data_IF_192033948986
#
_entry.id   IF_192033948986
#
_cell.length_a   1.000
_cell.length_b   1.000
_cell.length_c   1.000
_cell.angle_alpha   90.00
_cell.angle_beta   90.00
_cell.angle_gamma   90.00
#
_symmetry.space_group_name_H-M   'P 1'
#
loop_
_entity.id
_entity.type
_entity.pdbx_description
1 polymer ?
#
# COMPACT_ATOMS: atom_id res chain seq x y z
N UNK A 1 16.91 13.34 -3.53
CA UNK A 1 18.08 12.46 -2.51
C UNK A 1 19.54 12.79 -2.78
N UNK A 2 19.58 13.80 -3.23
CA UNK A 2 20.73 14.23 -3.52
C UNK A 2 21.21 15.67 -2.01
N UNK A 3 20.21 16.32 -1.51
CA UNK A 3 20.15 17.55 -0.75
C UNK A 3 20.99 17.05 0.80
N UNK A 4 20.48 15.92 1.22
CA UNK A 4 20.68 15.63 2.85
C UNK A 4 22.43 15.14 2.53
N UNK A 5 22.78 14.39 1.32
CA UNK A 5 24.04 14.24 1.29
C UNK A 5 25.18 15.39 0.69
N UNK A 6 24.64 16.73 0.27
CA UNK A 6 25.45 17.71 0.30
C UNK A 6 25.21 18.49 1.20
N UNK A 7 24.48 18.60 1.91
CA UNK A 7 24.28 19.12 3.21
C UNK A 7 25.33 18.09 4.44
N UNK A 8 25.76 17.26 4.52
CA UNK A 8 26.62 15.88 5.12
C UNK A 8 28.06 16.38 4.71
N UNK A 9 28.05 16.42 3.29
CA UNK A 9 29.42 16.24 3.03
C UNK A 9 29.88 17.95 3.28
N UNK A 10 29.07 19.02 2.83
CA UNK A 10 29.22 20.18 2.98
C UNK A 10 29.48 20.27 4.59
N UNK A 11 28.83 20.09 5.47
CA UNK A 11 29.24 20.00 6.97
C UNK A 11 30.56 19.19 7.69
N UNK A 12 31.21 18.36 6.77
CA UNK A 12 32.18 17.47 6.77
C UNK A 12 33.52 18.51 6.88
N UNK A 13 33.12 19.12 5.24
CA UNK A 13 34.28 19.88 4.60
C UNK A 13 33.78 21.84 6.12
N UNK A 14 32.91 22.12 6.03
CA UNK A 14 32.95 23.13 6.93
C UNK A 14 33.84 22.76 8.23
N UNK A 15 33.71 21.82 9.11
CA UNK A 15 34.30 21.38 10.40
C UNK A 15 35.66 20.84 9.90
N UNK A 16 36.29 20.32 9.00
CA UNK A 16 37.57 20.43 8.59
C UNK A 16 38.09 21.36 8.23
N UNK A 17 37.50 22.32 7.92
CA UNK A 17 37.81 24.21 7.78
C UNK A 17 38.07 24.58 9.26
N UNK A 18 37.37 24.30 10.01
CA UNK A 18 37.73 25.23 11.03
C UNK A 18 38.62 24.43 11.76
N UNK A 19 39.24 23.51 11.88
CA UNK A 19 40.59 23.09 12.24
C UNK A 19 42.02 23.66 11.62
N UNK A 20 41.99 24.31 10.46
CA UNK A 20 42.70 25.44 9.80
C UNK A 20 43.00 26.64 10.00
N UNK A 21 41.87 27.44 10.51
CA UNK A 21 41.16 28.77 10.79
C UNK A 21 40.94 29.09 12.47
N UNK A 22 41.48 29.74 13.22
CA UNK A 22 40.78 29.62 15.01
C UNK A 22 39.63 30.33 14.48
N UNK A 23 39.65 31.39 13.65
CA UNK A 23 38.63 32.44 12.98
C UNK A 23 37.10 31.68 13.05
N UNK A 24 37.05 30.49 12.77
CA UNK A 24 36.05 29.82 12.26
C UNK A 24 35.76 29.05 13.83
N UNK A 25 36.22 28.73 14.84
CA UNK A 25 35.99 28.02 15.45
C UNK A 25 34.61 28.13 16.19
N UNK A 26 34.00 29.55 15.89
CA UNK A 26 31.95 29.54 16.76
C UNK A 26 31.51 28.95 15.45
N UNK A 27 31.64 27.96 14.05
CA UNK A 27 30.94 27.55 13.19
C UNK A 27 30.87 26.04 13.33
N UNK A 28 31.72 25.78 14.27
CA UNK A 28 32.15 24.21 14.86
C UNK A 28 30.86 23.65 15.26
N UNK A 29 30.12 24.14 16.11
CA UNK A 29 28.97 23.95 16.69
C UNK A 29 27.65 23.94 15.48
N UNK A 30 27.61 24.55 14.78
CA UNK A 30 26.55 24.83 13.71
C UNK A 30 26.94 23.75 13.08
N UNK A 31 27.82 23.16 12.61
CA UNK A 31 28.32 22.50 11.81
C UNK A 31 28.25 21.13 12.63
N UNK A 32 28.75 20.68 13.33
CA UNK A 32 28.43 19.65 14.43
C UNK A 32 27.09 19.41 14.20
N UNK A 33 26.09 19.94 14.34
CA UNK A 33 24.97 20.19 14.44
C UNK A 33 24.05 19.67 13.02
N UNK A 34 24.23 20.27 11.91
CA UNK A 34 23.98 19.85 10.54
C UNK A 34 24.62 18.47 10.30
N UNK A 35 25.40 18.01 10.99
CA UNK A 35 26.13 16.96 10.58
C UNK A 35 25.60 15.76 11.38
N UNK A 36 24.91 15.66 12.82
CA UNK A 36 24.19 15.11 13.21
C UNK A 36 22.84 14.65 12.75
N UNK A 37 22.11 16.22 12.22
CA UNK A 37 20.79 16.04 11.84
C UNK A 37 20.73 15.10 10.58
N UNK A 38 21.88 15.58 9.50
CA UNK A 38 21.82 15.26 8.32
C UNK A 38 21.92 13.43 8.00
N UNK A 39 22.80 12.82 9.55
CA UNK A 39 22.88 11.68 9.70
C UNK A 39 21.91 10.65 10.13
N UNK A 40 21.01 11.64 11.24
CA UNK A 40 19.76 11.10 11.68
C UNK A 40 18.69 10.79 10.27
N UNK A 41 18.28 11.86 9.49
CA UNK A 41 17.85 11.83 8.38
C UNK A 41 18.31 10.61 7.30
N UNK A 42 19.77 10.07 7.08
CA UNK A 42 20.08 9.56 6.28
C UNK A 42 20.06 7.97 6.90
N UNK A 43 19.84 7.47 8.62
CA UNK A 43 20.12 6.33 9.19
C UNK A 43 18.58 6.38 8.99
N UNK A 44 17.47 7.11 9.53
CA UNK A 44 16.20 7.31 9.60
C UNK A 44 15.55 6.53 8.22
N UNK A 45 16.10 7.33 6.99
CA UNK A 45 15.77 6.75 5.61
C UNK A 45 16.22 5.47 5.45
N UNK A 46 17.17 5.46 5.86
CA UNK A 46 17.94 3.99 5.49
C UNK A 46 16.96 2.49 6.13
N UNK A 47 16.71 3.04 7.29
CA UNK A 47 15.82 2.22 8.25
C UNK A 47 14.53 1.95 7.62
N UNK A 48 13.97 2.93 6.70
CA UNK A 48 13.20 2.74 6.76
C UNK A 48 13.01 2.37 4.80
N UNK A 49 14.25 2.08 4.35
CA UNK A 49 14.20 1.43 3.13
C UNK A 49 13.83 0.12 3.14
N UNK A 50 14.09 -0.58 4.28
CA UNK A 50 13.87 -1.94 4.42
C UNK A 50 12.65 -2.67 4.47
N UNK A 51 11.17 -1.66 4.09
CA UNK A 51 9.99 -2.34 3.70
C UNK A 51 9.84 -2.45 1.74
N UNK A 52 10.35 -4.01 1.61
CA UNK A 52 10.33 -4.02 0.71
C UNK A 52 8.93 -3.52 -0.51
N UNK A 53 8.87 -3.44 -1.78
CA UNK A 53 7.45 -3.29 -2.35
C UNK A 53 7.07 -4.22 -1.94
N UNK A 54 5.65 -4.53 -1.68
CA UNK A 54 4.75 -5.47 -0.84
C UNK A 54 4.13 -5.56 -2.47
N UNK A 55 4.71 -6.57 -3.16
CA UNK A 55 3.31 -6.67 -4.20
C UNK A 55 2.48 -7.06 -3.57
N UNK A 56 1.41 -6.17 -3.23
CA UNK A 56 0.07 -6.08 -3.33
C UNK A 56 -0.49 -6.40 -4.37
N UNK A 57 -1.70 -6.89 -4.28
CA UNK A 57 -2.85 -7.78 -4.84
C UNK A 57 -4.06 -6.88 -4.34
N UNK A 58 -4.94 -6.79 -5.11
CA UNK A 58 -6.64 -6.09 -4.49
C UNK A 58 -7.24 -6.57 -5.13
N UNK A 59 -8.30 -7.96 -4.44
CA UNK A 59 -9.27 -8.66 -5.22
C UNK A 59 -10.40 -7.95 -4.69
N UNK A 60 -11.00 -7.93 -5.97
CA UNK A 60 -12.50 -7.49 -5.98
C UNK A 60 -13.40 -8.64 -5.25
N UNK A 61 -13.75 -8.37 -3.91
CA UNK A 61 -14.61 -9.55 -2.92
C UNK A 61 -15.49 -9.60 -3.57
N UNK A 62 -16.76 -9.01 -4.36
CA UNK A 62 -17.96 -8.65 -4.64
C UNK A 62 -18.02 -9.78 -5.82
N UNK A 63 -17.03 -9.67 -6.48
CA UNK A 63 -16.81 -10.25 -7.78
C UNK A 63 -16.75 -11.29 -7.64
N UNK A 64 -15.18 -11.50 -7.44
CA UNK A 64 -14.76 -12.80 -6.83
C UNK A 64 -15.78 -13.91 -6.15
N UNK A 65 -16.34 -13.44 -5.34
CA UNK A 65 -17.62 -13.93 -4.83
C UNK A 65 -18.47 -15.35 -5.59
N UNK A 66 -18.95 -14.88 -6.74
CA UNK A 66 -20.03 -14.96 -7.76
C UNK A 66 -19.04 -16.00 -8.36
N UNK A 67 -17.93 -16.44 -8.40
CA UNK A 67 -16.89 -16.88 -10.08
C UNK A 67 -17.37 -18.47 -9.91
N UNK A 68 -17.99 -19.07 -8.64
CA UNK A 68 -18.68 -19.96 -8.55
C UNK A 68 -19.96 -20.29 -8.49
N UNK A 69 -20.18 -20.77 -10.32
CA UNK A 69 -21.88 -20.94 -10.30
C UNK A 69 -22.41 -19.59 -10.31
N UNK A 70 -21.45 -18.30 -10.49
CA UNK A 70 -22.51 -17.61 -9.56
C UNK A 70 -23.14 -17.16 -8.27
N UNK A 71 -23.71 -18.10 -7.47
CA UNK A 71 -23.66 -18.56 -6.72
C UNK A 71 -22.42 -17.40 -5.18
N UNK A 72 -23.01 -16.80 -4.23
CA UNK A 72 -21.99 -16.36 -3.30
C UNK A 72 -21.67 -16.91 -2.55
N UNK A 73 -20.00 -17.46 -2.62
CA UNK A 73 -19.19 -18.09 -1.58
C UNK A 73 -18.17 -17.76 -1.11
N UNK A 74 -18.09 -17.40 -0.27
CA UNK A 74 -16.86 -17.11 0.58
C UNK A 74 -15.74 -17.70 0.58
N UNK A 75 -15.46 -19.11 0.17
CA UNK A 75 -14.47 -20.23 -0.32
C UNK A 75 -14.23 -19.90 -0.98
N UNK A 76 -14.32 -19.19 -2.67
CA UNK A 76 -13.64 -18.96 -3.23
C UNK A 76 -13.15 -17.28 -3.27
N UNK A 77 -13.80 -17.01 -2.55
CA UNK A 77 -12.71 -15.65 -1.92
C UNK A 77 -11.46 -16.31 -1.84
N UNK A 78 -11.71 -17.23 -0.28
CA UNK A 78 -10.41 -17.54 0.46
C UNK A 78 -9.77 -18.15 -0.59
N UNK A 79 -9.91 -19.19 -1.60
CA UNK A 79 -8.84 -19.98 -2.34
C UNK A 79 -8.44 -18.78 -3.30
N UNK A 80 -8.81 -18.08 -3.16
CA UNK A 80 -8.11 -16.66 -4.36
C UNK A 80 -7.00 -16.16 -3.74
N UNK A 81 -7.47 -15.45 -2.10
CA UNK A 81 -6.13 -15.24 -1.28
C UNK A 81 -5.80 -16.29 -0.84
N UNK A 82 -5.24 -17.25 -0.60
CA UNK A 82 -4.59 -18.48 -0.29
C UNK A 82 -3.85 -18.58 -1.62
N UNK A 83 -4.18 -18.41 -2.94
CA UNK A 83 -3.53 -18.56 -3.87
C UNK A 83 -2.79 -17.77 -4.04
N UNK A 84 -2.92 -16.05 -4.16
CA UNK A 84 -2.22 -14.87 -4.13
C UNK A 84 -0.73 -15.16 -3.03
N UNK A 85 -1.23 -15.43 -2.03
CA UNK A 85 -0.53 -15.63 -0.67
C UNK A 85 0.59 -16.68 -1.36
N UNK A 86 0.81 -17.94 -1.68
CA UNK A 86 1.06 -19.14 -2.04
C UNK A 86 2.32 -18.08 -2.97
N UNK A 87 1.50 -17.21 -3.87
CA UNK A 87 2.35 -16.99 -4.85
C UNK A 87 3.53 -16.02 -4.35
N UNK A 88 3.58 -15.26 -2.84
CA UNK A 88 4.25 -14.47 -2.42
C UNK A 88 3.44 -12.94 -2.80
N UNK A 89 2.36 -12.47 -3.13
CA UNK A 89 2.17 -11.35 -2.60
C UNK A 89 0.88 -11.58 -1.47
N UNK A 90 0.82 -9.89 -1.68
CA UNK A 90 0.21 -9.37 -0.19
C UNK A 90 -1.33 -9.31 -0.64
N UNK A 91 -2.37 -10.09 -0.15
CA UNK A 91 -3.86 -10.22 -0.61
C UNK A 91 -4.21 -8.81 0.06
N UNK A 92 -5.03 -7.94 -0.25
CA UNK A 92 -6.21 -7.22 0.41
C UNK A 92 -7.45 -7.45 -0.22
N UNK A 93 -9.03 -7.62 0.00
CA UNK A 93 -9.79 -7.69 -0.51
C UNK A 93 -11.00 -6.68 -0.28
N UNK A 94 -11.24 -6.09 -1.38
CA UNK A 94 -12.50 -5.07 -1.31
C UNK A 94 -13.81 -5.33 -0.98
N UNK A 95 -14.81 -5.47 -0.54
CA UNK A 95 -16.35 -5.79 -0.77
C UNK A 95 -17.47 -4.72 -0.79
N UNK A 96 -17.92 -4.87 -1.53
CA UNK A 96 -19.65 -3.92 -1.53
C UNK A 96 -20.15 -3.82 0.01
N UNK A 97 -21.06 -3.02 0.10
CA UNK A 97 -21.82 -2.78 1.46
C UNK A 97 -22.74 -3.97 1.61
N UNK A 98 -23.35 -4.68 0.76
CA UNK A 98 -23.95 -5.92 0.46
C UNK A 98 -23.66 -7.06 0.98
N UNK A 99 -21.91 -7.52 1.14
CA UNK A 99 -21.84 -9.15 1.29
C UNK A 99 -22.21 -9.92 2.62
N UNK A 100 -22.23 -8.47 3.41
CA UNK A 100 -23.01 -9.75 4.55
C UNK A 100 -24.45 -10.27 4.47
N UNK A 101 -25.03 -9.40 3.89
CA UNK A 101 -26.30 -10.30 3.68
C UNK A 101 -26.05 -11.45 2.31
N UNK A 102 -25.12 -11.37 1.36
CA UNK A 102 -25.34 -12.28 -0.04
C UNK A 102 -24.56 -13.91 0.94
N UNK A 103 -23.78 -13.61 1.74
CA UNK A 103 -23.20 -14.99 2.70
C UNK A 103 -23.93 -15.55 3.44
N UNK A 104 -24.49 -14.46 4.33
CA UNK A 104 -25.26 -15.31 5.56
C UNK A 104 -26.84 -14.39 6.15
N UNK A 105 -27.37 -14.10 5.51
CA UNK A 105 -28.82 -12.84 5.38
C UNK A 105 -28.53 -12.14 6.85
N UNK A 106 -27.54 -11.39 6.84
CA UNK A 106 -27.02 -10.58 8.05
C UNK A 106 -26.07 -9.86 7.91
N UNK A 107 -26.10 -8.38 8.31
CA UNK A 107 -24.87 -7.06 8.12
C UNK A 107 -23.41 -8.01 8.72
N UNK A 108 -22.57 -7.92 7.77
CA UNK A 108 -21.04 -8.54 8.42
C UNK A 108 -19.89 -7.65 8.21
N UNK A 109 -19.64 -7.11 9.43
CA UNK A 109 -18.51 -6.12 10.01
C UNK A 109 -17.21 -6.52 8.87
N UNK A 110 -15.98 -5.78 8.59
CA UNK A 110 -14.99 -5.91 8.32
C UNK A 110 -14.02 -6.98 8.88
N UNK A 111 -14.25 -6.93 10.70
CA UNK A 111 -13.38 -7.90 11.34
C UNK A 111 -14.28 -9.08 11.15
N UNK A 112 -14.95 -9.37 10.95
CA UNK A 112 -15.49 -11.17 10.48
C UNK A 112 -15.39 -11.71 9.19
N UNK A 113 -15.21 -10.57 8.30
CA UNK A 113 -15.02 -10.64 7.18
C UNK A 113 -13.48 -11.44 6.94
N UNK A 114 -12.74 -10.54 7.81
CA UNK A 114 -10.99 -10.52 8.23
C UNK A 114 -10.82 -12.41 8.56
N UNK A 115 -11.27 -12.16 9.64
CA UNK A 115 -11.48 -13.54 10.12
C UNK A 115 -11.75 -14.80 9.38
N UNK A 116 -13.03 -14.88 8.33
CA UNK A 116 -13.73 -15.82 7.43
C UNK A 116 -12.33 -16.40 6.27
N UNK A 117 -11.20 -14.70 5.96
CA UNK A 117 -10.70 -14.95 5.37
C UNK A 117 -9.35 -15.16 5.28
N UNK A 118 -9.14 -15.68 6.67
CA UNK A 118 -7.67 -15.65 7.71
C UNK A 118 -6.62 -14.45 7.43
N UNK A 119 -7.02 -13.44 7.09
CA UNK A 119 -6.43 -12.00 6.64
C UNK A 119 -6.06 -10.82 7.87
N UNK A 120 -5.72 -10.09 7.95
CA UNK A 120 -5.44 -8.88 8.95
C UNK A 120 -6.48 -8.06 8.61
N UNK A 121 -7.34 -7.70 9.17
CA UNK A 121 -8.22 -6.48 9.36
C UNK A 121 -8.32 -5.74 8.44
N UNK A 122 -6.80 -4.91 8.63
CA UNK A 122 -6.33 -3.84 7.39
C UNK A 122 -6.11 -4.30 6.32
N UNK A 123 -6.02 -5.63 6.18
CA UNK A 123 -6.29 -5.80 4.80
C UNK A 123 -7.49 -6.40 3.96
N UNK A 124 -8.66 -5.97 4.71
CA UNK A 124 -9.73 -6.30 4.37
C UNK A 124 -10.96 -4.91 4.57
N UNK A 125 -11.17 -4.56 3.27
CA UNK A 125 -12.15 -3.24 3.49
C UNK A 125 -13.48 -3.68 2.87
N UNK A 126 -14.67 -2.79 3.53
CA UNK A 126 -15.92 -3.00 3.44
C UNK A 126 -16.19 -1.28 2.76
N UNK A 127 -16.87 -1.25 1.64
CA UNK A 127 -17.38 -0.04 0.42
C UNK A 127 -18.40 0.40 1.59
N UNK A 128 -18.48 1.71 1.88
CA UNK A 128 -19.55 2.18 2.57
C UNK A 128 -21.24 2.04 2.06
N UNK A 129 -22.25 2.44 2.79
CA UNK A 129 -23.74 1.59 2.38
C UNK A 129 -23.86 2.67 1.12
N UNK A 130 -24.58 2.44 0.01
CA UNK A 130 -25.04 3.45 -0.55
C UNK A 130 -23.58 3.78 -1.65
N UNK A 131 -22.08 3.52 -1.87
CA UNK A 131 -21.17 4.50 -2.64
C UNK A 131 -20.69 2.51 -3.37
N UNK A 132 -20.34 3.17 -4.98
CA UNK A 132 -20.41 1.31 -5.64
C UNK A 132 -18.50 0.94 -5.22
N UNK A 133 -18.29 -0.12 -4.97
CA UNK A 133 -17.42 -0.78 -4.39
C UNK A 133 -16.09 -0.46 -5.92
N UNK A 134 -17.06 -0.51 -7.02
CA UNK A 134 -15.49 -0.52 -8.26
C UNK A 134 -14.55 0.64 -7.59
N UNK A 135 -15.08 1.97 -7.70
CA UNK A 135 -13.87 2.99 -7.46
C UNK A 135 -13.33 2.81 -6.00
N UNK A 136 -13.60 2.15 -5.36
CA UNK A 136 -12.86 1.71 -4.28
C UNK A 136 -12.10 0.67 -4.39
N UNK A 137 -12.75 -0.45 -5.02
CA UNK A 137 -11.05 -1.34 -5.63
C UNK A 137 -9.83 -0.51 -6.17
N UNK A 138 -10.30 0.76 -7.97
CA UNK A 138 -9.79 0.71 -8.41
C UNK A 138 -8.65 2.28 -7.18
N UNK A 139 -9.42 2.94 -6.48
CA UNK A 139 -8.25 3.85 -5.47
C UNK A 139 -7.55 3.10 -4.66
N UNK A 140 -7.85 2.33 -4.50
CA UNK A 140 -7.01 1.00 -3.58
C UNK A 140 -5.70 0.58 -3.81
N UNK A 141 -6.13 0.31 -5.79
CA UNK A 141 -5.25 -0.78 -6.32
C UNK A 141 -4.07 0.58 -7.19
N UNK A 142 -4.35 1.96 -6.91
CA UNK A 142 -3.39 2.86 -7.41
C UNK A 142 -2.53 3.21 -6.06
N UNK A 143 -3.46 3.39 -4.89
CA UNK A 143 -2.42 4.26 -3.85
C UNK A 143 -1.64 2.98 -3.49
N UNK A 144 -1.64 1.13 -3.47
CA UNK A 144 -0.72 0.56 -3.49
C UNK A 144 0.02 -0.34 -4.08
N UNK A 145 -0.05 1.01 -5.70
CA UNK A 145 0.68 0.10 -6.50
C UNK A 145 0.44 -1.27 -6.79
N UNK A 146 -0.78 -1.81 -6.77
CA UNK A 146 -1.57 -3.20 -6.47
C UNK A 146 -1.66 -3.90 -8.13
N UNK A 147 -1.88 -5.34 -8.10
CA UNK A 147 -2.43 -5.99 -9.47
C UNK A 147 -3.86 -6.10 -8.68
N UNK A 148 -4.99 -6.02 -9.58
CA UNK A 148 -6.10 -5.86 -9.55
C UNK A 148 -6.63 -7.78 -9.61
N UNK A 149 -7.29 -8.41 -8.57
CA UNK A 149 -8.07 -9.08 -9.35
C UNK A 149 -10.09 -9.31 -9.21
N UNK A 150 -10.04 -9.39 -10.39
CA UNK A 150 -11.14 -9.50 -10.79
C UNK A 150 -11.51 -9.95 -12.31
N UNK A 151 -12.65 -10.44 -12.34
CA UNK A 151 -13.82 -10.48 -13.95
C UNK A 151 -14.18 -9.31 -14.13
N UNK A 152 -14.33 -8.42 -13.89
CA UNK A 152 -14.86 -7.33 -14.08
C UNK A 152 -13.74 -6.04 -15.22
N UNK A 153 -14.13 -5.49 -16.16
CA UNK A 153 -13.65 -4.43 -16.77
C UNK A 153 -13.49 -2.87 -16.59
N UNK A 154 -14.28 -3.01 -15.50
CA UNK A 154 -14.38 -1.44 -14.96
C UNK A 154 -14.93 -0.47 -16.21
N UNK A 155 -15.73 -1.00 -17.25
CA UNK A 155 -16.06 -0.40 -18.34
C UNK A 155 -16.31 1.66 -17.60
N UNK A 156 -17.05 1.38 -16.93
CA UNK A 156 -17.82 2.88 -16.68
C UNK A 156 -16.71 3.87 -15.45
N UNK A 157 -15.28 3.31 -15.29
CA UNK A 157 -14.67 4.02 -14.62
C UNK A 157 -13.03 4.22 -15.60
N UNK A 158 -13.63 3.96 -16.70
CA UNK A 158 -12.21 3.86 -17.63
C UNK A 158 -11.79 5.18 -17.69
N UNK A 159 -11.91 6.13 -18.06
CA UNK A 159 -11.64 7.80 -17.94
C UNK A 159 -11.48 8.10 -16.77
N UNK A 160 -11.70 7.69 -15.61
CA UNK A 160 -11.46 8.24 -14.32
C UNK A 160 -9.87 7.40 -13.98
N UNK A 161 -9.65 6.22 -14.29
CA UNK A 161 -8.67 5.31 -14.40
C UNK A 161 -7.94 4.79 -14.81
N UNK A 162 -7.45 5.64 -16.14
CA UNK A 162 -6.65 5.03 -17.31
C UNK A 162 -5.62 4.21 -16.88
N UNK A 163 -4.85 5.10 -15.45
CA UNK A 163 -3.65 4.49 -15.55
C UNK A 163 -3.40 3.22 -14.66
N UNK A 164 -4.43 2.88 -14.35
CA UNK A 164 -4.63 1.34 -13.27
C UNK A 164 -5.23 0.34 -13.99
N UNK A 165 -5.67 0.93 -15.40
CA UNK A 165 -6.18 0.04 -16.18
C UNK A 165 -5.40 -0.54 -16.74
N UNK A 166 -4.65 0.33 -17.64
CA UNK A 166 -3.42 0.16 -18.26
C UNK A 166 -2.54 -0.55 -17.55
N UNK A 167 -2.08 -0.52 -16.66
CA UNK A 167 -0.39 -0.51 -16.13
C UNK A 167 -0.42 -2.25 -15.33
N UNK A 168 -1.33 -3.01 -15.16
CA UNK A 168 -1.07 -4.45 -15.45
C UNK A 168 -2.33 -4.92 -15.46
N UNK A 169 -2.10 -6.63 -15.73
CA UNK A 169 -3.12 -7.99 -16.24
C UNK A 169 -4.05 -7.90 -15.28
N UNK A 170 -5.10 -7.97 -15.42
CA UNK A 170 -6.34 -8.52 -14.90
C UNK A 170 -5.98 -10.15 -14.64
N UNK A 171 -6.05 -10.48 -13.98
CA UNK A 171 -5.87 -12.41 -13.43
C UNK A 171 -6.91 -12.99 -13.39
#
# INVERSE_FOLDING_TARGET
MRLPLYLFVLSICGLFATLFHSALSDWAMVAGLCIVASAILLVGKWLRRSKAPKNWAVVDGSNVLHWREGVPDIATVREVVDALTTAGLTPGVVFDANVGYKISDRYMKDKTLAALLGLPIDHVMVAPKGTPADPLVLQVARDLSATIVTNDRFRDWIDDYPDVLQAKELV
#
